data_IF_995671871116
#
_entry.id   IF_995671871116
#
_cell.length_a   1.000
_cell.length_b   1.000
_cell.length_c   1.000
_cell.angle_alpha   90.00
_cell.angle_beta   90.00
_cell.angle_gamma   90.00
#
_symmetry.space_group_name_H-M   'P 1'
#
loop_
_entity.id
_entity.type
_entity.pdbx_description
1 polymer ?
#
# COMPACT_ATOMS: atom_id res chain seq x y z
N UNK A 1 -25.72 -87.42 -34.40
CA UNK A 1 -25.50 -86.85 -33.45
C UNK A 1 -24.52 -86.90 -32.75
N UNK A 2 -23.60 -85.71 -32.86
CA UNK A 2 -22.14 -85.78 -32.68
C UNK A 2 -22.36 -84.93 -30.92
N UNK A 3 -21.40 -85.53 -30.31
CA UNK A 3 -21.75 -84.87 -28.83
C UNK A 3 -20.61 -83.92 -28.55
N UNK A 4 -21.39 -83.20 -28.28
CA UNK A 4 -19.88 -81.28 -28.13
C UNK A 4 -19.37 -82.09 -26.61
N UNK A 5 -18.21 -81.97 -27.08
CA UNK A 5 -17.40 -82.39 -25.48
C UNK A 5 -16.83 -80.79 -25.48
N UNK A 6 -17.93 -80.04 -24.08
CA UNK A 6 -17.44 -78.66 -23.48
C UNK A 6 -16.76 -78.68 -23.05
N UNK A 7 -15.48 -78.65 -23.25
CA UNK A 7 -14.19 -78.74 -22.34
C UNK A 7 -14.57 -76.84 -21.19
N UNK A 8 -14.11 -76.85 -20.01
CA UNK A 8 -13.79 -75.58 -19.15
C UNK A 8 -12.97 -75.09 -19.56
N UNK A 9 -13.03 -73.41 -19.24
CA UNK A 9 -12.38 -72.74 -19.71
C UNK A 9 -12.32 -71.38 -18.34
N UNK A 10 -10.86 -71.28 -17.71
CA UNK A 10 -10.84 -70.14 -16.96
C UNK A 10 -10.98 -68.73 -16.97
N UNK A 11 -12.13 -68.07 -16.08
CA UNK A 11 -12.21 -66.41 -16.04
C UNK A 11 -11.05 -66.22 -15.54
N UNK A 12 -10.88 -64.98 -16.15
CA UNK A 12 -9.53 -63.75 -15.43
C UNK A 12 -10.07 -63.42 -14.19
N UNK A 13 -10.79 -63.89 -12.99
CA UNK A 13 -11.61 -63.81 -11.69
C UNK A 13 -11.28 -65.21 -10.95
N UNK A 14 -10.44 -66.41 -12.02
CA UNK A 14 -10.36 -67.94 -11.08
C UNK A 14 -11.12 -68.39 -11.22
N UNK A 15 -12.62 -68.54 -11.96
CA UNK A 15 -13.45 -69.21 -11.80
C UNK A 15 -13.54 -70.22 -13.09
N UNK A 16 -14.33 -71.15 -13.85
CA UNK A 16 -14.32 -72.24 -14.55
C UNK A 16 -15.72 -71.91 -15.08
N UNK A 17 -15.45 -71.79 -16.39
CA UNK A 17 -16.45 -71.73 -17.11
C UNK A 17 -16.79 -72.63 -18.21
N UNK A 18 -18.09 -73.10 -18.81
CA UNK A 18 -17.95 -73.94 -20.37
C UNK A 18 -17.76 -73.29 -21.56
N UNK A 19 -16.80 -73.96 -22.25
CA UNK A 19 -16.68 -73.36 -23.61
C UNK A 19 -17.40 -73.58 -24.39
N UNK A 20 -18.53 -73.02 -24.53
CA UNK A 20 -19.84 -72.92 -25.26
C UNK A 20 -19.43 -71.15 -25.81
N UNK A 21 -20.03 -71.24 -27.23
CA UNK A 21 -19.87 -69.63 -27.84
C UNK A 21 -20.64 -68.47 -27.18
N UNK A 22 -21.97 -68.77 -26.26
CA UNK A 22 -22.14 -67.78 -25.11
C UNK A 22 -21.30 -67.15 -24.50
N UNK A 23 -20.72 -67.97 -23.82
CA UNK A 23 -19.50 -67.92 -23.03
C UNK A 23 -17.78 -66.80 -23.64
N UNK A 24 -17.70 -66.76 -24.81
CA UNK A 24 -17.07 -66.35 -25.43
C UNK A 24 -16.72 -64.71 -25.28
N UNK A 25 -17.95 -64.01 -25.61
CA UNK A 25 -17.96 -62.35 -25.67
C UNK A 25 -18.14 -62.48 -24.20
N UNK A 26 -18.37 -62.59 -22.92
CA UNK A 26 -18.27 -62.45 -22.00
C UNK A 26 -17.08 -62.44 -21.37
N UNK A 27 -16.22 -63.46 -21.45
CA UNK A 27 -14.96 -63.82 -20.96
C UNK A 27 -14.09 -62.72 -22.30
N UNK A 28 -14.29 -62.06 -23.22
CA UNK A 28 -13.72 -61.36 -24.11
C UNK A 28 -14.07 -59.57 -23.08
N UNK A 29 -15.25 -59.56 -22.70
CA UNK A 29 -15.42 -58.38 -22.23
C UNK A 29 -14.97 -58.33 -20.72
N UNK A 30 -14.82 -59.17 -19.87
CA UNK A 30 -14.21 -59.28 -18.76
C UNK A 30 -12.66 -59.19 -19.03
N UNK A 31 -11.51 -59.71 -19.96
CA UNK A 31 -10.18 -59.82 -20.38
C UNK A 31 -10.15 -57.69 -20.73
N UNK A 32 -11.05 -57.46 -21.39
CA UNK A 32 -11.68 -56.07 -21.98
C UNK A 32 -11.20 -54.74 -20.52
N UNK A 33 -12.32 -55.22 -19.61
CA UNK A 33 -12.33 -54.75 -18.70
C UNK A 33 -11.01 -54.34 -17.96
N UNK A 34 -10.44 -55.70 -17.49
CA UNK A 34 -9.21 -56.29 -16.74
C UNK A 34 -7.68 -55.07 -17.52
N UNK A 35 -7.86 -55.41 -19.11
CA UNK A 35 -7.08 -54.40 -19.18
C UNK A 35 -7.03 -52.80 -19.11
N UNK A 36 -8.53 -51.90 -19.45
CA UNK A 36 -8.50 -50.65 -18.81
C UNK A 36 -8.30 -50.68 -17.34
N UNK A 37 -8.55 -51.66 -16.41
CA UNK A 37 -8.48 -51.20 -15.39
C UNK A 37 -6.60 -51.01 -14.53
N UNK A 38 -6.02 -52.13 -15.45
CA UNK A 38 -4.46 -52.30 -15.21
C UNK A 38 -4.06 -50.70 -15.76
N UNK A 39 -4.36 -50.75 -17.04
CA UNK A 39 -3.93 -49.16 -17.58
C UNK A 39 -4.58 -47.40 -16.78
N UNK A 40 -5.64 -47.60 -15.87
CA UNK A 40 -6.01 -46.88 -15.46
C UNK A 40 -5.03 -46.78 -14.14
N UNK A 41 -4.47 -48.07 -13.60
CA UNK A 41 -3.87 -47.82 -12.28
C UNK A 41 -2.52 -47.88 -12.89
N UNK A 42 -1.77 -48.38 -13.61
CA UNK A 42 -0.53 -48.12 -14.43
C UNK A 42 -0.39 -46.46 -14.62
N UNK A 43 -1.10 -45.63 -15.25
CA UNK A 43 -2.09 -44.47 -15.12
C UNK A 43 -1.76 -44.04 -13.89
N UNK A 44 -2.22 -44.29 -12.78
CA UNK A 44 -2.41 -43.49 -11.02
C UNK A 44 -0.90 -43.84 -10.58
N UNK A 45 -0.28 -44.99 -11.18
CA UNK A 45 0.84 -45.02 -10.02
C UNK A 45 2.13 -44.18 -11.05
N UNK A 46 1.79 -43.95 -11.98
CA UNK A 46 2.88 -43.01 -12.64
C UNK A 46 2.71 -41.80 -12.66
N UNK A 47 1.78 -41.55 -11.77
CA UNK A 47 0.90 -39.84 -11.50
C UNK A 47 1.61 -40.01 -10.11
N UNK A 48 1.34 -40.87 -9.56
CA UNK A 48 1.91 -40.77 -7.80
C UNK A 48 3.39 -40.63 -7.67
N UNK A 49 3.97 -41.17 -9.13
CA UNK A 49 5.67 -41.41 -9.00
C UNK A 49 6.14 -39.85 -9.11
N UNK A 50 5.50 -39.13 -9.91
CA UNK A 50 5.94 -37.87 -9.95
C UNK A 50 5.87 -36.98 -8.90
N UNK A 51 7.38 -36.67 -9.07
CA UNK A 51 7.40 -35.48 -7.49
C UNK A 51 6.72 -34.47 -8.10
N UNK A 52 5.98 -33.84 -7.12
CA UNK A 52 4.68 -32.63 -7.21
C UNK A 52 5.95 -31.72 -7.39
N UNK A 53 5.55 -31.16 -8.99
CA UNK A 53 6.27 -29.65 -9.44
C UNK A 53 6.14 -28.71 -8.52
N UNK A 54 6.80 -28.19 -7.59
CA UNK A 54 6.57 -26.85 -6.88
C UNK A 54 6.87 -26.11 -7.08
N UNK A 55 5.94 -25.42 -7.70
CA UNK A 55 5.40 -24.13 -8.21
C UNK A 55 5.71 -23.35 -6.86
N UNK A 56 5.53 -23.80 -5.97
CA UNK A 56 5.91 -22.94 -4.68
C UNK A 56 7.06 -22.55 -4.77
N UNK A 57 7.75 -23.64 -4.90
CA UNK A 57 9.50 -23.50 -5.35
C UNK A 57 9.86 -22.45 -6.37
N UNK A 58 9.38 -22.64 -7.29
CA UNK A 58 10.08 -21.79 -8.59
C UNK A 58 9.54 -20.73 -8.44
N UNK A 59 8.19 -20.22 -7.95
CA UNK A 59 7.30 -18.53 -7.41
C UNK A 59 8.69 -17.97 -6.65
N UNK A 60 8.98 -18.73 -5.34
CA UNK A 60 10.07 -18.76 -4.33
C UNK A 60 11.57 -18.09 -5.23
N UNK A 61 11.53 -18.82 -5.98
CA UNK A 61 12.92 -18.84 -6.71
C UNK A 61 12.97 -17.28 -7.44
N UNK A 62 12.02 -17.15 -8.11
CA UNK A 62 11.47 -15.40 -8.69
C UNK A 62 11.43 -14.92 -7.76
N UNK A 63 11.13 -14.44 -6.90
CA UNK A 63 10.74 -13.87 -5.76
C UNK A 63 12.27 -13.13 -4.66
N UNK A 64 12.83 -14.20 -4.60
CA UNK A 64 14.28 -14.30 -4.34
C UNK A 64 15.22 -13.78 -5.61
N UNK A 65 15.39 -14.19 -6.92
CA UNK A 65 16.18 -13.96 -7.78
C UNK A 65 15.66 -12.27 -8.34
N UNK A 66 14.56 -12.12 -8.55
CA UNK A 66 14.09 -10.53 -9.14
C UNK A 66 14.90 -9.31 -8.29
N UNK A 67 14.68 -9.44 -6.74
CA UNK A 67 15.19 -7.98 -6.20
C UNK A 67 17.12 -8.14 -6.18
N UNK A 68 17.10 -9.36 -5.99
CA UNK A 68 18.89 -9.56 -6.37
C UNK A 68 19.63 -9.33 -7.33
N UNK A 69 18.98 -9.67 -8.55
CA UNK A 69 18.88 -9.51 -9.69
C UNK A 69 19.08 -7.77 -10.03
N UNK A 70 17.70 -6.84 -9.55
CA UNK A 70 17.30 -5.82 -9.32
C UNK A 70 19.03 -4.83 -8.67
N UNK A 71 18.73 -5.17 -7.89
CA UNK A 71 20.14 -5.29 -7.16
C UNK A 71 21.87 -4.86 -7.34
N UNK A 72 21.75 -5.78 -8.44
CA UNK A 72 22.82 -6.07 -9.48
C UNK A 72 22.52 -5.11 -9.96
N UNK A 73 22.18 -4.73 -11.06
CA UNK A 73 21.58 -3.86 -12.16
C UNK A 73 21.47 -2.49 -11.54
N UNK A 74 20.83 -2.14 -11.01
CA UNK A 74 20.24 -0.27 -10.45
C UNK A 74 20.66 -0.06 -9.01
N UNK A 75 21.12 -1.14 -8.06
CA UNK A 75 21.38 -0.52 -7.35
C UNK A 75 20.11 -0.61 -6.22
N UNK A 76 19.48 -0.96 -6.73
CA UNK A 76 17.96 -0.62 -5.74
C UNK A 76 17.06 -2.00 -5.95
N UNK A 77 16.50 -2.49 -5.12
CA UNK A 77 15.48 -3.76 -4.86
C UNK A 77 14.61 -3.87 -5.26
N UNK A 78 14.06 -2.84 -6.22
CA UNK A 78 12.84 -2.51 -7.11
C UNK A 78 12.98 -2.10 -8.41
N UNK A 79 14.04 -2.23 -8.77
CA UNK A 79 14.13 -1.65 -10.16
C UNK A 79 14.59 0.00 -10.39
N UNK A 80 14.24 0.79 -9.03
CA UNK A 80 13.89 2.08 -8.95
C UNK A 80 12.68 2.58 -8.85
N UNK A 81 11.66 1.62 -8.92
CA UNK A 81 10.58 2.02 -8.83
C UNK A 81 9.95 2.15 -7.43
N UNK A 82 10.52 2.12 -6.42
CA UNK A 82 10.47 2.08 -5.25
C UNK A 82 9.97 3.71 -4.59
N UNK A 83 10.10 4.46 -4.94
CA UNK A 83 9.29 5.76 -5.22
C UNK A 83 8.08 5.91 -5.65
N UNK A 84 7.76 5.50 -6.47
CA UNK A 84 5.89 4.86 -7.47
C UNK A 84 5.34 3.95 -6.71
N UNK A 85 6.10 3.07 -6.31
CA UNK A 85 5.33 1.38 -5.95
C UNK A 85 5.30 1.39 -3.87
N UNK A 86 6.09 2.19 -3.34
CA UNK A 86 6.14 2.05 -2.13
C UNK A 86 5.48 2.69 -1.56
N UNK A 87 5.07 4.24 -1.74
CA UNK A 87 3.97 5.49 -0.61
C UNK A 87 2.66 4.86 -1.16
N UNK A 88 1.58 3.89 -1.99
CA UNK A 88 0.87 3.38 -2.52
C UNK A 88 0.50 2.65 -1.33
N UNK A 89 1.50 1.76 -1.49
CA UNK A 89 1.03 0.23 -1.07
C UNK A 89 1.13 0.41 0.48
N UNK A 90 2.39 1.31 0.96
CA UNK A 90 2.77 1.49 2.13
C UNK A 90 1.12 2.39 3.16
N UNK A 91 0.83 3.10 2.46
CA UNK A 91 -0.34 3.66 2.86
C UNK A 91 -1.83 2.83 2.85
N UNK A 92 -2.03 1.96 1.68
CA UNK A 92 -3.23 1.01 1.77
C UNK A 92 -2.92 0.09 3.25
N UNK A 93 -1.62 -0.55 3.18
CA UNK A 93 -1.09 -1.56 4.62
C UNK A 93 -1.46 -0.48 5.62
N UNK A 94 -1.10 0.40 6.37
CA UNK A 94 -1.19 1.59 7.67
C UNK A 94 -2.55 1.44 7.51
N UNK A 95 -3.20 1.63 6.00
CA UNK A 95 -4.84 2.02 6.17
C UNK A 95 -5.52 0.81 6.16
N UNK A 96 -5.17 -0.53 6.28
CA UNK A 96 -5.99 -1.72 5.78
C UNK A 96 -6.26 -1.93 7.60
N UNK A 97 -7.58 -2.59 7.64
CA UNK A 97 -8.24 -3.56 8.99
C UNK A 97 -7.79 -4.54 8.76
N UNK A 98 -6.61 -5.12 7.82
CA UNK A 98 -5.95 -6.31 8.25
C UNK A 98 -4.80 -6.18 8.39
N UNK A 99 -4.10 -5.17 9.10
CA UNK A 99 -3.20 -4.62 9.84
C UNK A 99 -2.94 -4.81 11.17
N UNK A 100 -2.55 -5.86 11.91
CA UNK A 100 -2.86 -6.21 13.59
C UNK A 100 -1.86 -4.73 14.06
N UNK A 101 -1.16 -3.84 13.43
CA UNK A 101 -0.04 -3.52 13.85
C UNK A 101 -0.94 -1.56 13.24
N UNK A 102 -2.25 -2.01 12.65
CA UNK A 102 -2.64 -0.40 12.89
C UNK A 102 -2.83 0.36 13.87
N UNK A 103 -2.99 1.91 14.05
CA UNK A 103 -2.81 2.77 14.94
C UNK A 103 -4.02 3.07 15.08
N UNK A 104 -4.92 3.34 15.56
CA UNK A 104 -5.93 4.05 15.85
C UNK A 104 -6.00 5.13 15.45
N UNK A 105 -6.56 5.73 14.95
CA UNK A 105 -6.55 7.27 14.61
C UNK A 105 -7.94 7.70 15.07
N UNK A 106 -7.25 8.96 15.79
CA UNK A 106 -7.94 9.77 16.99
C UNK A 106 -8.39 10.66 16.42
N UNK A 107 -9.67 11.58 16.72
CA UNK A 107 -10.45 12.89 16.40
C UNK A 107 -10.03 13.68 17.58
N UNK A 108 -9.78 14.77 17.24
CA UNK A 108 -9.61 16.12 17.96
C UNK A 108 -10.18 17.20 17.57
N UNK A 109 -10.72 17.70 18.87
CA UNK A 109 -11.08 19.00 18.55
C UNK A 109 -9.86 19.89 18.59
N UNK A 110 -10.11 21.12 18.13
CA UNK A 110 -8.43 22.18 17.89
C UNK A 110 -8.28 22.48 19.31
N UNK A 111 -9.37 22.55 20.53
CA UNK A 111 -8.74 22.52 21.84
C UNK A 111 -7.60 21.46 22.53
N UNK A 112 -8.39 20.15 22.11
CA UNK A 112 -7.32 18.87 22.34
C UNK A 112 -6.18 18.60 21.65
N UNK A 113 -6.14 19.49 20.40
CA UNK A 113 -4.79 19.43 19.05
C UNK A 113 -3.72 20.18 20.05
N UNK A 114 -4.35 21.58 20.54
CA UNK A 114 -3.43 22.57 21.03
C UNK A 114 -2.89 21.78 21.88
N UNK A 115 -2.86 21.15 22.92
CA UNK A 115 -2.37 20.61 23.91
C UNK A 115 -1.04 20.09 23.15
N UNK A 116 -0.89 19.40 22.17
CA UNK A 116 0.07 18.73 21.17
C UNK A 116 0.96 19.44 20.51
N UNK A 117 1.39 20.46 21.33
CA UNK A 117 2.06 21.60 21.00
C UNK A 117 3.80 21.47 21.21
N UNK A 118 4.54 19.89 21.39
CA UNK A 118 5.26 19.78 22.02
C UNK A 118 6.05 20.16 23.72
N UNK A 119 5.23 21.01 24.42
CA UNK A 119 5.23 21.63 25.31
C UNK A 119 4.97 20.16 26.50
N UNK A 120 5.98 20.16 27.62
CA UNK A 120 5.84 19.10 28.46
C UNK A 120 6.32 17.82 28.44
N UNK A 121 7.42 17.71 27.33
CA UNK A 121 7.68 16.29 26.13
C UNK A 121 6.65 15.50 25.91
N UNK A 122 5.46 16.40 25.64
CA UNK A 122 4.07 15.45 24.85
C UNK A 122 4.53 16.03 23.10
N UNK A 123 4.41 14.70 22.39
CA UNK A 123 4.06 14.82 21.16
C UNK A 123 3.88 16.30 20.62
N UNK A 124 4.41 16.37 19.53
CA UNK A 124 4.48 17.74 18.57
C UNK A 124 2.92 16.82 17.54
N UNK A 125 2.13 17.65 17.39
CA UNK A 125 1.20 17.41 16.77
C UNK A 125 0.49 18.53 15.59
N UNK A 126 0.50 18.90 14.10
CA UNK A 126 0.38 19.16 13.03
C UNK A 126 -0.89 18.73 12.13
N UNK A 127 -1.97 19.84 12.31
CA UNK A 127 -3.04 19.40 11.35
C UNK A 127 -2.51 20.33 9.88
N UNK A 128 -2.89 19.27 8.56
CA UNK A 128 -3.42 20.52 7.72
C UNK A 128 -4.25 19.30 6.48
N UNK A 129 -5.26 20.14 6.20
CA UNK A 129 -6.32 20.40 5.62
C UNK A 129 -7.58 19.19 6.50
N UNK A 130 -7.46 19.62 7.67
CA UNK A 130 -8.61 18.31 8.72
C UNK A 130 -7.60 16.96 9.11
N UNK A 131 -6.69 16.95 8.26
CA UNK A 131 -5.81 15.43 8.81
C UNK A 131 -4.38 16.09 9.74
N UNK A 132 -4.28 15.43 10.76
CA UNK A 132 -3.23 15.54 12.14
C UNK A 132 -2.25 14.69 11.56
N UNK A 133 -1.20 15.34 11.77
CA UNK A 133 -0.09 14.46 11.87
C UNK A 133 1.02 14.46 12.95
N UNK A 134 1.64 13.64 13.23
CA UNK A 134 2.73 13.51 14.47
C UNK A 134 4.36 14.20 13.97
N UNK A 135 4.37 15.24 14.18
CA UNK A 135 5.81 15.74 13.83
C UNK A 135 6.86 15.35 14.66
N UNK A 136 6.44 14.65 15.68
CA UNK A 136 7.65 14.77 16.47
C UNK A 136 9.03 14.08 16.52
N UNK A 137 9.07 13.64 15.03
CA UNK A 137 10.41 13.29 14.80
C UNK A 137 11.17 14.21 14.34
N UNK A 138 11.04 15.37 14.03
CA UNK A 138 11.40 17.12 13.83
C UNK A 138 11.18 18.01 14.70
N UNK A 139 11.38 17.55 15.95
CA UNK A 139 11.37 18.57 17.01
C UNK A 139 12.00 20.00 16.94
N UNK A 140 13.47 19.47 16.16
CA UNK A 140 14.50 20.56 15.87
C UNK A 140 13.16 22.22 15.21
N UNK A 141 12.29 21.43 13.97
CA UNK A 141 11.92 22.62 12.94
C UNK A 141 10.13 22.84 13.87
N UNK A 142 9.69 21.46 13.80
CA UNK A 142 8.15 22.21 14.95
C UNK A 142 8.02 21.89 16.28
N UNK A 143 9.31 21.62 16.95
CA UNK A 143 9.19 21.86 18.69
C UNK A 143 9.27 23.00 19.11
N UNK A 144 9.13 23.55 20.18
CA UNK A 144 9.44 24.75 21.06
C UNK A 144 11.02 25.27 20.43
N UNK A 145 10.77 26.14 19.95
CA UNK A 145 11.96 27.28 19.42
C UNK A 145 12.18 26.92 18.35
N UNK A 146 11.49 26.05 17.24
CA UNK A 146 11.72 25.53 15.96
C UNK A 146 10.99 26.96 14.92
N UNK A 147 11.31 26.55 13.73
CA UNK A 147 10.85 27.83 12.95
C UNK A 147 9.75 27.76 12.39
N UNK A 148 8.81 26.41 12.74
CA UNK A 148 7.60 26.04 12.70
C UNK A 148 6.81 25.52 13.69
N UNK A 149 7.06 25.56 15.36
CA UNK A 149 6.45 25.78 15.72
C UNK A 149 5.62 26.60 16.81
N UNK A 150 4.81 27.50 16.09
CA UNK A 150 3.78 28.16 15.69
C UNK A 150 2.49 27.48 15.27
N UNK A 151 2.98 26.47 14.89
CA UNK A 151 2.03 25.95 13.65
C UNK A 151 1.59 24.34 14.55
N UNK A 152 2.72 24.12 15.93
CA UNK A 152 2.58 23.12 16.74
C UNK A 152 0.94 23.37 17.39
N UNK A 153 0.26 21.89 17.43
CA UNK A 153 -1.14 21.59 17.82
C UNK A 153 -1.94 22.58 17.22
N UNK A 154 -2.10 22.68 16.04
CA UNK A 154 -2.75 24.05 15.13
C UNK A 154 -3.77 23.10 14.05
N UNK A 155 -4.45 23.79 13.08
CA UNK A 155 -4.79 23.50 11.68
C UNK A 155 -3.98 24.58 11.35
N UNK A 156 -2.57 24.28 10.67
CA UNK A 156 -2.38 25.90 9.67
C UNK A 156 -2.57 25.16 8.27
N UNK A 157 -3.14 24.97 7.94
CA UNK A 157 -3.63 24.77 6.60
C UNK A 157 -3.65 26.46 5.98
N UNK A 158 -3.96 27.34 6.38
CA UNK A 158 -3.90 28.55 5.55
C UNK A 158 -2.21 28.85 5.44
N UNK A 159 -1.50 29.22 6.71
CA UNK A 159 -0.39 29.51 7.00
C UNK A 159 0.91 28.83 5.72
N UNK A 160 0.73 27.14 5.61
CA UNK A 160 1.29 26.37 4.61
C UNK A 160 1.08 27.24 3.35
N UNK A 161 0.61 27.84 3.18
CA UNK A 161 0.49 28.20 1.82
C UNK A 161 0.49 29.57 1.48
N UNK A 162 0.20 30.49 2.47
CA UNK A 162 0.52 31.92 2.20
C UNK A 162 1.72 32.21 2.82
N UNK A 163 2.50 31.43 3.57
CA UNK A 163 3.74 31.89 4.55
C UNK A 163 3.36 32.86 5.51
N UNK A 164 2.24 33.51 6.27
CA UNK A 164 2.16 33.95 6.89
C UNK A 164 1.73 33.18 8.29
N UNK A 165 3.22 33.26 8.87
CA UNK A 165 2.82 32.67 10.53
C UNK A 165 2.25 32.89 11.79
N UNK A 166 2.04 34.19 11.19
CA UNK A 166 1.54 34.80 12.49
C UNK A 166 -0.08 35.35 12.50
N UNK A 167 -0.42 35.30 11.74
CA UNK A 167 -1.61 35.71 11.05
C UNK A 167 -2.97 34.84 10.76
N UNK A 168 -2.29 33.90 10.04
CA UNK A 168 -3.03 32.84 8.96
C UNK A 168 -2.99 31.52 9.74
N UNK A 169 -2.65 31.18 11.10
CA UNK A 169 -2.84 29.93 11.81
C UNK A 169 -4.29 29.58 12.32
N UNK A 170 -5.02 28.92 10.94
CA UNK A 170 -6.10 28.70 10.47
C UNK A 170 -6.44 27.82 9.59
N UNK A 171 -8.03 26.77 9.74
CA UNK A 171 -8.16 26.15 9.15
C UNK A 171 -9.33 26.51 7.73
N UNK A 172 -9.19 28.09 7.80
CA UNK A 172 -10.06 28.63 6.80
C UNK A 172 -9.02 28.42 5.53
N UNK A 173 -9.42 28.13 4.27
CA UNK A 173 -9.10 28.06 3.08
C UNK A 173 -9.62 28.99 2.10
N UNK A 174 -10.71 29.34 2.23
CA UNK A 174 -11.36 30.39 1.99
C UNK A 174 -10.77 31.40 0.96
N UNK A 175 -10.93 31.97 0.05
CA UNK A 175 -9.63 33.10 -0.97
C UNK A 175 -8.31 32.66 -1.10
N UNK A 176 -8.15 31.35 -0.53
CA UNK A 176 -7.21 31.14 -1.89
C UNK A 176 -6.91 31.14 -2.97
N UNK A 177 -6.01 31.72 -3.85
CA UNK A 177 -5.94 31.57 -5.48
C UNK A 177 -5.43 30.08 -5.41
N UNK A 178 -5.89 29.59 -6.65
CA UNK A 178 -5.52 28.24 -7.48
C UNK A 178 -4.10 28.08 -7.22
N UNK A 179 -2.98 28.50 -7.93
CA UNK A 179 -1.43 28.55 -6.89
C UNK A 179 -1.58 28.57 -5.42
N UNK A 180 -2.49 28.61 -4.54
CA UNK A 180 -1.89 28.63 -3.13
C UNK A 180 -2.88 27.25 -3.02
N UNK A 181 -3.94 26.91 -3.58
CA UNK A 181 -4.59 25.48 -3.49
C UNK A 181 -3.73 24.21 -4.08
N UNK A 182 -3.24 24.62 -5.07
CA UNK A 182 -2.16 23.60 -5.67
C UNK A 182 -1.23 23.08 -4.82
N UNK A 183 0.01 24.37 -3.94
CA UNK A 183 0.89 24.41 -2.80
C UNK A 183 -0.07 23.68 -1.49
N UNK A 184 -1.26 23.77 -1.55
CA UNK A 184 -2.02 23.03 -0.27
C UNK A 184 -1.94 21.86 -0.44
N UNK A 185 -2.47 21.02 -1.45
CA UNK A 185 -2.32 19.60 -2.27
C UNK A 185 -0.99 19.31 -1.97
N UNK A 186 -0.32 19.91 -2.35
CA UNK A 186 1.68 19.53 -2.36
C UNK A 186 1.83 19.13 -1.09
N UNK A 187 1.46 20.13 -0.30
CA UNK A 187 1.39 20.00 1.19
C UNK A 187 0.97 18.49 2.11
N UNK A 188 -0.25 19.04 1.77
CA UNK A 188 -0.71 17.03 2.09
C UNK A 188 -0.75 15.71 1.57
N UNK A 189 0.17 16.32 0.04
CA UNK A 189 0.47 15.31 -0.37
C UNK A 189 2.30 14.43 0.07
N UNK A 190 2.56 16.09 0.59
CA UNK A 190 4.18 15.48 1.55
C UNK A 190 3.99 14.90 2.91
N UNK A 191 3.19 15.84 3.79
CA UNK A 191 2.97 14.54 5.07
C UNK A 191 1.91 13.29 4.59
N UNK A 192 1.49 13.42 3.79
CA UNK A 192 0.69 11.95 3.81
C UNK A 192 1.46 10.79 2.97
N UNK A 193 2.67 11.14 2.47
CA UNK A 193 3.63 10.42 1.64
C UNK A 193 5.05 9.91 2.33
N UNK A 194 4.93 10.61 3.58
CA UNK A 194 6.55 10.98 4.08
C UNK A 194 6.25 9.62 4.99
N UNK A 195 7.40 8.96 4.75
CA UNK A 195 8.25 8.29 6.11
C UNK A 195 8.21 8.23 7.25
N UNK A 196 8.18 9.44 7.40
CA UNK A 196 8.85 10.32 9.08
C UNK A 196 7.79 10.87 9.82
N UNK A 197 6.87 11.15 8.93
CA UNK A 197 5.37 12.04 9.84
C UNK A 197 4.40 11.13 9.58
N UNK A 198 3.36 10.69 10.44
CA UNK A 198 2.64 9.81 10.68
C UNK A 198 1.23 9.77 11.28
N UNK A 199 0.28 9.74 10.36
CA UNK A 199 -0.90 10.30 10.72
C UNK A 199 -1.69 9.68 11.28
N UNK A 200 -2.13 10.75 12.26
CA UNK A 200 -2.32 10.04 13.80
C UNK A 200 -4.06 10.40 13.84
N UNK A 201 -5.03 10.97 13.26
CA UNK A 201 -5.79 11.22 13.14
C UNK A 201 -6.76 12.46 12.00
N UNK A 202 -7.56 13.06 12.61
CA UNK A 202 -8.27 14.36 12.46
C UNK A 202 -8.36 14.94 12.90
N UNK A 203 -8.90 16.74 12.84
CA UNK A 203 -9.50 17.57 13.83
C UNK A 203 -10.55 17.76 13.10
N UNK A 204 -11.63 18.08 14.15
CA UNK A 204 -12.81 18.49 13.84
C UNK A 204 -13.20 20.07 14.18
N UNK A 205 -12.47 20.55 13.00
CA UNK A 205 -12.75 22.30 13.17
C UNK A 205 -14.46 22.59 13.13
N UNK A 206 -14.48 23.92 13.82
CA UNK A 206 -15.84 24.21 13.74
C UNK A 206 -15.69 24.84 12.44
N UNK A 207 -17.63 25.01 11.97
CA UNK A 207 -17.54 25.34 10.89
C UNK A 207 -17.23 27.00 10.68
N UNK A 208 -17.08 27.30 9.30
CA UNK A 208 -16.76 28.71 9.47
C UNK A 208 -18.44 29.34 8.85
N UNK A 209 -18.29 30.45 9.20
CA UNK A 209 -19.51 31.44 8.99
C UNK A 209 -19.32 32.12 7.59
N UNK A 210 -20.07 31.60 6.16
CA UNK A 210 -19.39 32.57 4.95
C UNK A 210 -19.42 33.97 5.34
N UNK A 211 -19.99 34.55 6.60
CA UNK A 211 -20.53 36.23 6.43
C UNK A 211 -19.38 36.67 7.25
N UNK A 212 -18.53 35.72 8.00
CA UNK A 212 -17.11 35.85 8.59
C UNK A 212 -16.17 36.73 7.79
N UNK A 213 -15.07 38.31 7.41
CA UNK A 213 -14.34 38.21 6.30
C UNK A 213 -13.11 37.22 6.16
N UNK A 214 -13.19 37.15 4.99
CA UNK A 214 -12.08 36.49 4.90
C UNK A 214 -10.86 37.04 5.82
N UNK A 215 -9.91 36.36 5.90
CA UNK A 215 -8.22 36.33 6.60
C UNK A 215 -7.74 37.65 5.68
N UNK A 216 -7.04 38.63 6.09
CA UNK A 216 -6.25 39.64 5.34
C UNK A 216 -5.45 38.98 4.21
N UNK A 217 -4.85 39.52 3.83
CA UNK A 217 -3.81 38.90 2.46
C UNK A 217 -2.44 39.19 3.56
N UNK A 218 -1.64 38.34 2.72
CA UNK A 218 -0.49 37.74 3.53
C UNK A 218 0.31 39.17 3.48
N UNK A 219 0.17 40.30 2.58
CA UNK A 219 1.09 41.02 2.13
C UNK A 219 0.49 42.24 1.76
N UNK A 220 0.45 44.02 1.44
CA UNK A 220 -0.20 44.25 1.09
C UNK A 220 -0.06 44.76 -0.60
N UNK A 221 -1.36 44.90 -1.32
CA UNK A 221 -1.58 45.20 -1.99
C UNK A 221 -0.44 46.38 -2.43
N UNK A 222 0.67 45.48 -3.58
CA UNK A 222 1.51 46.68 -4.01
C UNK A 222 2.89 45.72 -3.79
N UNK A 223 3.03 45.04 -3.61
CA UNK A 223 3.99 43.90 -4.00
C UNK A 223 4.12 42.90 -5.04
N UNK A 224 4.35 43.48 -6.52
CA UNK A 224 3.55 42.42 -7.45
C UNK A 224 3.60 40.59 -7.56
N UNK A 225 2.13 40.84 -7.29
CA UNK A 225 1.90 39.10 -6.75
C UNK A 225 1.97 38.24 -8.00
N UNK A 226 2.46 38.65 -9.56
CA UNK A 226 2.49 37.99 -10.61
C UNK A 226 3.90 37.07 -10.82
N UNK A 227 4.87 37.12 -9.89
CA UNK A 227 6.09 37.19 -10.36
C UNK A 227 7.44 36.95 -9.04
N UNK A 228 6.90 36.60 -7.93
CA UNK A 228 7.35 36.80 -6.71
C UNK A 228 7.64 35.05 -6.25
N UNK A 229 8.74 34.37 -6.78
CA UNK A 229 9.04 32.60 -5.81
C UNK A 229 9.45 32.64 -4.40
N UNK A 230 9.34 33.90 -4.00
CA UNK A 230 10.11 33.68 -2.41
C UNK A 230 8.78 33.24 -1.72
N UNK A 231 7.47 33.20 -1.60
CA UNK A 231 6.75 32.49 -0.61
C UNK A 231 7.15 30.79 -0.07
N UNK A 232 7.96 30.83 1.42
CA UNK A 232 8.86 29.40 1.79
C UNK A 232 7.28 28.42 1.45
N UNK A 233 6.02 28.47 1.14
CA UNK A 233 5.56 27.28 0.59
C UNK A 233 5.47 27.16 -0.70
N UNK A 234 5.52 28.20 -1.71
CA UNK A 234 6.05 28.19 -3.11
C UNK A 234 7.60 27.62 -3.32
N UNK A 235 8.20 28.57 -2.66
CA UNK A 235 9.50 28.00 -3.04
C UNK A 235 9.70 26.27 -2.72
N UNK A 236 9.26 26.41 -0.98
CA UNK A 236 9.25 24.40 -1.00
C UNK A 236 8.33 23.84 -1.81
N UNK A 237 7.38 24.13 -2.04
CA UNK A 237 6.64 23.17 -3.79
C UNK A 237 7.69 23.13 -4.83
N UNK A 238 7.97 24.34 -5.09
CA UNK A 238 8.86 24.39 -6.04
C UNK A 238 10.15 23.64 -5.71
N UNK A 239 10.93 23.84 -4.91
CA UNK A 239 12.21 22.93 -4.60
C UNK A 239 12.32 21.48 -4.35
N UNK A 240 10.79 21.02 -3.65
CA UNK A 240 10.26 19.80 -3.59
C UNK A 240 9.79 19.10 -4.88
N UNK A 241 10.22 19.54 -5.82
CA UNK A 241 9.71 19.47 -7.29
C UNK A 241 11.32 18.51 -7.65
N UNK A 242 12.28 19.00 -7.43
CA UNK A 242 13.72 18.62 -7.23
C UNK A 242 14.54 17.21 -6.24
N UNK A 243 14.19 16.59 -6.45
CA UNK A 243 15.23 15.25 -6.11
C UNK A 243 16.28 15.81 -5.34
N UNK A 244 16.60 15.67 -4.28
CA UNK A 244 17.70 15.91 -3.33
C UNK A 244 18.50 15.17 -3.68
N UNK A 245 19.74 15.99 -4.64
CA UNK A 245 21.25 14.50 -5.06
C UNK A 245 21.40 14.03 -4.02
N UNK A 246 22.05 12.73 -4.50
CA UNK A 246 22.42 11.81 -3.58
C UNK A 246 23.64 12.48 -2.64
N UNK A 247 23.22 12.19 -1.29
CA UNK A 247 24.40 13.13 0.17
C UNK A 247 25.83 12.22 -0.27
N UNK A 248 26.34 13.04 -0.62
CA UNK A 248 28.21 12.09 -0.41
C UNK A 248 28.51 12.18 1.10
N UNK A 249 28.63 11.03 1.62
CA UNK A 249 29.41 11.47 2.72
C UNK A 249 30.71 11.98 2.96
N UNK A 250 30.99 12.77 3.99
CA UNK A 250 32.50 12.63 4.53
C UNK A 250 32.84 12.10 6.17
#
# INVERSE_FOLDING_TARGET
MVPRNSGKIKTSYGNQVTNKPANKAILANQRRQQEHNARVKAKQDQRSQKPPSSRFFTIFLFLAFLPLFSSFVTQSYTFNLSPYLLPPLRRFWTESSLNPWRREMKVFSPVQLAMYDGREDMPVYLAIDGVVYDVSANRRIYGKGGSYNMMAGRDASRAFVTGCFETHLTHDIRGLSSNEMASLNHWKSFFANSDKYLKVGTVLNPPINPKTPLPSPCRAIGSDSSNDPQAPGAAAAERGKAKPGPVRGH
#
